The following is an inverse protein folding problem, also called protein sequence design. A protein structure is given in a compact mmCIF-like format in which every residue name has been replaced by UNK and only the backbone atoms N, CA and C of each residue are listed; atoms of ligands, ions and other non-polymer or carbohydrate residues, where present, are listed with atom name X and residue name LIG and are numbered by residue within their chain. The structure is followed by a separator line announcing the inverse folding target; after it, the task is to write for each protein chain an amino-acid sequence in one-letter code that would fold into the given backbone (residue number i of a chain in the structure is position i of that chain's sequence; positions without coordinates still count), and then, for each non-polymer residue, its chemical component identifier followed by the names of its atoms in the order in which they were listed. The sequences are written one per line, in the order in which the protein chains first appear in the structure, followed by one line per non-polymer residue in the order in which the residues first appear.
data_IF_844123527070
#
_entry.id   IF_844123527070
#
_cell.length_a   1.000
_cell.length_b   1.000
_cell.length_c   1.000
_cell.angle_alpha   90.00
_cell.angle_beta   90.00
_cell.angle_gamma   90.00
#
_symmetry.space_group_name_H-M   'P 1'
#
loop_
_entity.id
_entity.type
_entity.pdbx_description
1 polymer ?
#
# COMPACT_ATOMS: atom_id res chain seq x y z
N UNK A 1 -26.28 29.35 1.66
CA UNK A 1 -25.54 27.96 1.86
C UNK A 1 -24.59 28.42 3.17
N UNK A 2 -23.87 27.25 3.60
CA UNK A 2 -23.44 27.16 4.66
C UNK A 2 -22.30 26.13 4.71
N UNK A 3 -22.01 26.72 5.52
CA UNK A 3 -20.26 25.60 5.42
C UNK A 3 -19.85 24.35 5.33
N UNK A 4 -21.49 24.07 6.29
CA UNK A 4 -21.63 22.32 5.93
C UNK A 4 -21.31 21.59 4.62
N UNK A 5 -21.79 22.40 3.25
CA UNK A 5 -21.52 22.02 2.25
C UNK A 5 -20.31 21.61 2.09
N UNK A 6 -19.90 22.80 2.49
CA UNK A 6 -17.91 22.63 1.86
C UNK A 6 -17.43 21.58 2.67
N UNK A 7 -17.52 21.35 3.83
CA UNK A 7 -17.38 20.30 4.97
C UNK A 7 -17.18 18.65 4.06
N UNK A 8 -18.67 18.95 3.36
CA UNK A 8 -18.70 17.26 3.40
C UNK A 8 -18.48 17.19 1.93
N UNK A 9 -18.38 17.99 1.09
CA UNK A 9 -17.74 17.93 -0.47
C UNK A 9 -16.18 17.52 0.14
N UNK A 10 -15.53 18.42 1.14
CA UNK A 10 -13.97 18.13 1.88
C UNK A 10 -14.07 16.68 2.01
N UNK A 11 -15.04 15.92 3.08
CA UNK A 11 -14.53 14.65 3.52
C UNK A 11 -14.98 13.74 2.57
N UNK A 12 -15.92 14.02 1.61
CA UNK A 12 -15.96 12.97 0.48
C UNK A 12 -14.76 12.95 -0.51
N UNK A 13 -14.11 13.96 -0.47
CA UNK A 13 -12.94 13.75 -1.21
C UNK A 13 -11.74 13.29 -0.59
N UNK A 14 -11.69 13.63 0.41
CA UNK A 14 -10.89 12.72 1.61
C UNK A 14 -11.30 11.42 1.85
N UNK A 15 -12.68 11.16 1.53
CA UNK A 15 -12.60 9.20 1.61
C UNK A 15 -11.96 9.12 0.50
N UNK A 16 -12.64 9.47 -0.65
CA UNK A 16 -11.68 8.83 -1.93
C UNK A 16 -10.67 8.53 -2.07
N UNK A 17 -9.44 9.54 -1.57
CA UNK A 17 -8.11 9.78 -1.65
C UNK A 17 -7.80 8.67 -0.62
N UNK A 18 -8.84 8.46 0.42
CA UNK A 18 -7.93 7.43 1.19
C UNK A 18 -8.23 6.03 0.54
N UNK A 19 -9.33 5.77 0.24
CA UNK A 19 -9.56 4.96 -0.52
C UNK A 19 -8.03 4.51 -1.64
N UNK A 20 -8.22 5.07 -2.41
CA UNK A 20 -7.13 5.15 -3.12
C UNK A 20 -5.83 5.27 -3.14
N UNK A 21 -5.21 5.48 -2.01
CA UNK A 21 -4.16 5.47 -0.83
C UNK A 21 -4.23 4.21 0.03
N UNK A 22 -4.86 3.93 0.23
CA UNK A 22 -5.34 2.39 0.38
C UNK A 22 -4.86 1.00 -0.69
N UNK A 23 -5.40 1.20 -1.61
CA UNK A 23 -5.31 0.17 -2.72
C UNK A 23 -4.10 0.92 -3.23
N UNK A 24 -2.83 1.81 -3.23
CA UNK A 24 -1.50 1.93 -3.67
C UNK A 24 -0.79 1.03 -2.15
N UNK A 25 -0.82 1.71 -0.78
CA UNK A 25 -0.37 0.46 -0.29
C UNK A 25 -0.27 -0.71 -0.22
N UNK A 26 -1.64 -1.46 -0.52
CA UNK A 26 -1.78 -2.61 -0.75
C UNK A 26 -0.55 -3.47 -2.12
N UNK A 27 -0.62 -2.40 -2.87
CA UNK A 27 0.24 -2.93 -4.07
C UNK A 27 1.79 -3.34 -3.71
N UNK A 28 1.96 -1.94 -2.64
CA UNK A 28 3.18 -1.77 -2.18
C UNK A 28 3.76 -2.82 -1.37
N UNK A 29 3.17 -3.23 -0.68
CA UNK A 29 2.88 -4.44 0.31
C UNK A 29 3.18 -5.87 -0.26
N UNK A 30 2.39 -5.83 -1.20
CA UNK A 30 2.77 -7.03 -2.21
C UNK A 30 4.23 -7.11 -2.72
N UNK A 31 4.42 -6.14 -3.35
CA UNK A 31 5.51 -5.34 -3.30
C UNK A 31 6.48 -6.08 -2.42
N UNK A 32 6.53 -5.78 -1.58
CA UNK A 32 7.30 -6.28 -0.69
C UNK A 32 7.82 -7.49 -0.46
N UNK A 33 6.41 -8.21 -0.05
CA UNK A 33 6.65 -9.14 0.35
C UNK A 33 7.09 -10.30 -0.82
N UNK A 34 6.98 -9.88 -2.01
CA UNK A 34 7.42 -10.53 -3.23
C UNK A 34 8.89 -10.65 -3.08
N UNK A 35 8.96 -9.32 -2.91
CA UNK A 35 10.86 -9.12 -3.45
C UNK A 35 11.82 -9.90 -1.54
N UNK A 36 10.86 -9.67 -0.73
CA UNK A 36 12.01 -10.41 0.72
C UNK A 36 11.46 -12.23 0.28
N UNK A 37 10.53 -12.47 -0.25
CA UNK A 37 10.79 -14.14 -0.25
C UNK A 37 12.14 -14.15 -1.61
N UNK A 38 11.85 -13.26 -2.27
CA UNK A 38 13.09 -13.60 -3.44
C UNK A 38 14.17 -14.09 -2.78
N UNK A 39 14.34 -12.57 -1.97
CA UNK A 39 15.34 -12.61 -0.83
C UNK A 39 15.83 -13.95 0.14
N UNK A 40 15.03 -14.26 0.45
CA UNK A 40 15.10 -15.58 1.33
C UNK A 40 15.59 -16.94 0.51
N UNK A 41 14.52 -16.61 -0.59
CA UNK A 41 14.64 -18.01 -1.37
C UNK A 41 16.53 -17.91 -1.96
N UNK A 42 16.96 -16.70 -2.11
CA UNK A 42 18.67 -16.45 -2.50
C UNK A 42 19.31 -17.27 -1.57
N UNK A 43 18.82 -16.63 -0.16
CA UNK A 43 19.30 -17.06 0.76
C UNK A 43 19.99 -18.45 1.30
N UNK A 44 18.79 -18.44 0.75
CA UNK A 44 18.42 -20.74 1.13
C UNK A 44 19.54 -21.07 0.14
N UNK A 45 19.33 -20.80 -1.00
CA UNK A 45 20.40 -21.11 -2.21
C UNK A 45 21.38 -21.25 -1.56
N UNK A 46 21.85 -19.94 -1.11
CA UNK A 46 23.61 -19.82 -0.92
C UNK A 46 23.62 -20.58 0.22
N UNK A 47 22.45 -20.59 1.21
CA UNK A 47 23.02 -21.47 2.49
C UNK A 47 23.44 -22.94 2.08
N UNK A 48 22.34 -23.80 1.08
CA UNK A 48 22.65 -24.69 0.85
C UNK A 48 23.90 -24.92 -0.41
N UNK A 49 24.24 -24.16 -1.14
CA UNK A 49 25.01 -24.09 -1.81
C UNK A 49 26.89 -24.38 -0.87
N UNK A 50 27.09 -23.84 0.22
CA UNK A 50 27.79 -23.74 1.20
C UNK A 50 27.96 -25.11 1.45
#
# INVERSE_FOLDING_TARGET
MDGNDYLVNRIEWLRGEKIRLQKELKKIEKEIVQIELKIQKQSVDKSTNQ
#
